data_IF_055310421139
#
_entry.id   IF_055310421139
#
_cell.length_a   1.000
_cell.length_b   1.000
_cell.length_c   1.000
_cell.angle_alpha   90.00
_cell.angle_beta   90.00
_cell.angle_gamma   90.00
#
_symmetry.space_group_name_H-M   'P 1'
#
loop_
_entity.id
_entity.type
_entity.pdbx_description
1 polymer ?
#
# COMPACT_ATOMS: atom_id res chain seq x y z
N UNK A 1 43.50 -3.23 27.50
CA UNK A 1 42.62 -3.28 26.44
C UNK A 1 41.05 -4.16 26.86
N UNK A 2 40.03 -3.43 26.54
CA UNK A 2 38.94 -3.71 26.40
C UNK A 2 38.63 -4.10 25.11
N UNK A 3 37.94 -4.72 23.80
CA UNK A 3 36.52 -5.03 24.80
C UNK A 3 35.42 -6.14 24.49
N UNK A 4 34.50 -6.82 25.33
CA UNK A 4 33.41 -7.94 24.96
C UNK A 4 32.64 -7.45 23.93
N UNK A 5 32.00 -8.44 22.78
CA UNK A 5 31.18 -8.23 22.46
C UNK A 5 29.90 -9.02 22.87
N UNK A 6 28.84 -8.27 23.65
CA UNK A 6 27.92 -8.85 23.47
C UNK A 6 26.61 -8.75 22.60
N UNK A 7 26.26 -9.80 21.98
CA UNK A 7 24.97 -10.35 21.29
C UNK A 7 24.34 -10.47 21.82
N UNK A 8 22.92 -9.88 21.81
CA UNK A 8 21.51 -10.36 22.41
C UNK A 8 20.32 -10.16 20.87
N UNK A 9 20.28 -11.45 20.68
CA UNK A 9 19.14 -11.82 19.62
C UNK A 9 17.99 -12.19 20.49
N UNK A 10 16.60 -11.75 20.65
CA UNK A 10 15.58 -12.17 20.80
C UNK A 10 14.93 -12.97 19.84
N UNK A 11 14.25 -14.16 20.10
CA UNK A 11 14.10 -15.12 19.16
C UNK A 11 12.61 -15.72 19.92
N UNK A 12 11.49 -15.51 19.84
CA UNK A 12 10.23 -16.08 20.26
C UNK A 12 9.91 -17.37 19.50
N UNK A 13 9.92 -17.81 20.54
CA UNK A 13 9.84 -19.93 20.70
C UNK A 13 8.00 -19.59 21.56
N UNK A 14 7.16 -19.97 20.29
CA UNK A 14 5.89 -20.62 21.04
C UNK A 14 6.05 -22.31 21.34
N UNK A 15 5.75 -22.60 22.93
CA UNK A 15 6.02 -23.67 22.79
C UNK A 15 4.69 -24.60 22.92
N UNK A 16 4.37 -25.80 22.26
CA UNK A 16 2.91 -26.35 22.45
C UNK A 16 3.51 -27.60 22.29
N UNK A 17 3.22 -28.63 23.48
CA UNK A 17 3.83 -29.74 23.43
C UNK A 17 2.40 -30.10 24.60
N UNK A 18 1.76 -31.27 24.02
CA UNK A 18 0.50 -32.29 25.26
C UNK A 18 0.42 -33.41 23.98
N UNK A 19 0.76 -34.64 24.17
CA UNK A 19 0.07 -35.50 23.00
C UNK A 19 -1.00 -36.15 23.84
N UNK A 20 -1.19 -36.80 22.39
CA UNK A 20 -2.40 -37.87 22.77
C UNK A 20 -2.93 -39.22 23.37
N UNK A 21 -3.44 -39.46 23.93
CA UNK A 21 -4.73 -40.63 22.47
C UNK A 21 -5.97 -41.00 22.95
N UNK A 22 -6.58 -41.31 21.77
CA UNK A 22 -7.92 -41.79 21.12
C UNK A 22 -8.97 -42.38 22.67
N UNK A 23 -10.18 -42.45 22.39
CA UNK A 23 -11.28 -43.42 21.08
C UNK A 23 -12.54 -43.09 21.98
N UNK A 24 -13.23 -43.85 20.51
CA UNK A 24 -14.40 -43.79 20.41
C UNK A 24 -16.09 -43.70 21.00
N UNK A 25 -16.70 -42.93 20.88
CA UNK A 25 -17.97 -43.00 20.60
C UNK A 25 -19.65 -41.96 20.16
N UNK A 26 -20.00 -42.38 19.36
CA UNK A 26 -21.27 -41.48 18.87
C UNK A 26 -22.43 -41.58 20.28
N UNK A 27 -22.96 -40.16 20.01
CA UNK A 27 -24.93 -40.17 20.51
C UNK A 27 -24.86 -38.53 20.63
N UNK A 28 -25.92 -38.11 19.79
CA UNK A 28 -27.33 -37.67 20.10
C UNK A 28 -27.20 -36.05 20.74
N UNK A 29 -27.45 -35.44 19.81
CA UNK A 29 -28.42 -33.85 20.35
C UNK A 29 -29.71 -34.25 20.80
N UNK A 30 -29.91 -33.33 22.00
CA UNK A 30 -31.25 -32.61 21.86
C UNK A 30 -31.26 -31.15 22.19
N UNK A 31 -31.86 -30.24 21.37
CA UNK A 31 -32.52 -29.14 21.74
C UNK A 31 -32.44 -28.34 22.80
N UNK A 32 -32.91 -27.07 22.17
CA UNK A 32 -33.15 -25.81 23.25
C UNK A 32 -32.18 -25.71 24.20
N UNK A 33 -31.23 -24.31 24.51
CA UNK A 33 -31.11 -23.38 25.53
C UNK A 33 -31.35 -21.82 24.82
N UNK A 34 -31.89 -20.97 24.83
CA UNK A 34 -32.14 -19.23 24.95
C UNK A 34 -30.83 -19.02 25.91
N UNK A 35 -30.34 -18.06 25.01
CA UNK A 35 -29.20 -17.31 26.05
C UNK A 35 -29.29 -15.82 25.17
N UNK A 36 -30.04 -15.06 26.08
CA UNK A 36 -29.61 -13.12 25.98
C UNK A 36 -29.74 -13.00 27.53
N UNK A 37 -29.42 -12.23 28.12
CA UNK A 37 -27.73 -11.42 28.23
C UNK A 37 -27.76 -10.81 29.92
N UNK A 38 -26.08 -10.98 30.20
CA UNK A 38 -26.21 -10.03 31.31
C UNK A 38 -24.98 -9.62 31.62
N UNK A 39 -25.36 -7.99 31.28
CA UNK A 39 -23.81 -7.17 32.26
C UNK A 39 -24.01 -7.13 33.52
N UNK A 40 -22.69 -7.20 34.18
CA UNK A 40 -22.41 -7.39 35.60
C UNK A 40 -22.57 -6.01 35.46
N UNK A 41 -23.67 -4.92 36.42
CA UNK A 41 -23.65 -4.13 37.35
C UNK A 41 -23.91 -4.81 38.28
N UNK A 42 -22.33 -4.31 39.66
CA UNK A 42 -22.04 -4.55 40.82
C UNK A 42 -22.24 -3.15 41.58
N UNK A 43 -23.31 -2.90 42.62
CA UNK A 43 -23.79 -2.01 43.31
C UNK A 43 -23.18 -2.59 44.65
N UNK A 44 -22.30 -1.82 45.16
CA UNK A 44 -21.53 -2.07 46.79
C UNK A 44 -22.15 -0.19 47.34
N UNK A 45 -22.54 -0.86 48.22
CA UNK A 45 -22.85 0.34 49.61
C UNK A 45 -22.00 0.70 50.00
N UNK A 46 -22.07 2.45 50.40
CA UNK A 46 -21.04 2.91 50.92
C UNK A 46 -20.53 2.89 52.49
N UNK A 47 -19.72 2.89 53.19
CA UNK A 47 -19.03 3.16 54.47
C UNK A 47 -18.74 4.51 54.29
N UNK A 48 -19.27 5.17 55.54
CA UNK A 48 -18.92 6.08 56.23
C UNK A 48 -17.53 6.39 56.73
N UNK A 49 -16.84 7.43 56.53
CA UNK A 49 -15.84 7.80 57.39
C UNK A 49 -14.74 7.66 57.49
N UNK A 50 -13.50 8.09 56.82
CA UNK A 50 -12.13 7.82 57.59
C UNK A 50 -11.25 7.75 56.37
N UNK A 51 -9.98 8.84 56.49
CA UNK A 51 -9.09 9.40 55.10
C UNK A 51 -8.55 8.02 54.66
N UNK A 52 -8.72 7.84 53.32
CA UNK A 52 -7.77 7.54 52.29
C UNK A 52 -7.70 7.81 51.10
N UNK A 53 -5.98 8.47 50.86
CA UNK A 53 -5.78 8.97 49.04
C UNK A 53 -6.45 7.57 48.40
N UNK A 54 -7.02 7.81 47.76
CA UNK A 54 -7.12 6.77 46.41
C UNK A 54 -7.06 7.71 45.34
N UNK A 55 -6.05 7.13 44.21
CA UNK A 55 -5.58 8.25 43.18
C UNK A 55 -6.89 7.80 42.19
N UNK A 56 -7.35 9.38 42.08
CA UNK A 56 -8.27 8.96 40.90
C UNK A 56 -7.87 8.78 39.75
N UNK A 57 -7.76 7.92 38.76
CA UNK A 57 -7.84 8.08 37.59
C UNK A 57 -8.62 8.77 36.71
N UNK A 58 -8.75 9.99 36.77
CA UNK A 58 -9.17 10.97 36.20
C UNK A 58 -9.30 10.44 34.49
N UNK A 59 -10.40 9.65 33.90
CA UNK A 59 -10.25 9.96 32.84
C UNK A 59 -10.11 10.99 31.41
N UNK A 60 -8.31 10.49 30.73
CA UNK A 60 -8.31 12.07 30.17
C UNK A 60 -9.25 12.54 29.93
N UNK A 61 -9.27 13.85 29.68
CA UNK A 61 -10.73 14.45 28.82
C UNK A 61 -9.96 13.74 27.54
N UNK A 62 -11.41 13.92 26.58
CA UNK A 62 -11.52 13.64 25.03
C UNK A 62 -10.63 14.85 24.68
N UNK A 63 -9.28 14.34 23.84
CA UNK A 63 -8.69 15.69 23.03
C UNK A 63 -8.92 15.66 21.74
N UNK A 64 -9.85 16.30 21.20
CA UNK A 64 -10.41 16.33 20.11
C UNK A 64 -9.59 16.92 18.69
N UNK A 65 -8.07 17.44 19.28
CA UNK A 65 -7.68 18.38 18.84
C UNK A 65 -8.43 19.82 18.59
N UNK A 66 -7.14 20.75 18.35
CA UNK A 66 -7.86 21.98 17.08
C UNK A 66 -8.87 22.06 15.79
N UNK A 67 -9.10 22.76 15.46
CA UNK A 67 -10.02 22.73 14.10
C UNK A 67 -9.04 23.37 13.17
N UNK A 68 -9.12 21.82 12.14
CA UNK A 68 -8.38 22.15 10.89
C UNK A 68 -6.98 21.39 11.00
N UNK A 69 -6.72 20.95 11.82
CA UNK A 69 -5.75 19.95 11.69
C UNK A 69 -6.20 18.46 10.60
N UNK A 70 -5.21 18.09 10.25
CA UNK A 70 -5.54 17.24 8.77
C UNK A 70 -4.16 15.85 9.44
N UNK A 71 -3.31 15.99 9.99
CA UNK A 71 -2.34 15.15 11.12
C UNK A 71 -1.75 15.13 12.39
N UNK A 72 -1.79 14.06 12.99
CA UNK A 72 -1.04 14.09 14.80
C UNK A 72 0.45 13.20 14.36
N UNK A 73 0.81 13.73 15.12
CA UNK A 73 2.48 12.95 15.48
C UNK A 73 2.55 12.64 16.79
N UNK A 74 3.44 12.22 17.55
CA UNK A 74 3.63 11.71 18.84
C UNK A 74 5.38 11.80 18.78
N UNK A 75 5.59 12.63 20.39
CA UNK A 75 6.73 12.81 19.91
C UNK A 75 7.03 12.35 21.35
N UNK A 76 8.67 12.01 21.41
CA UNK A 76 9.13 11.51 22.78
C UNK A 76 8.04 10.34 23.59
N UNK A 77 7.56 9.63 22.25
CA UNK A 77 6.71 8.13 22.45
C UNK A 77 7.62 7.67 23.67
N UNK A 78 6.65 6.71 24.69
CA UNK A 78 7.05 5.85 25.90
C UNK A 78 8.12 6.74 26.89
N UNK A 79 7.93 7.72 26.89
CA UNK A 79 8.40 8.81 28.09
C UNK A 79 7.51 9.72 29.01
N UNK A 80 8.09 10.28 29.98
CA UNK A 80 7.56 11.26 30.88
C UNK A 80 6.64 12.52 29.88
N UNK A 81 7.70 12.66 29.17
CA UNK A 81 7.35 14.20 28.09
C UNK A 81 6.89 14.09 26.81
N UNK A 82 6.23 12.64 26.98
CA UNK A 82 5.03 12.49 25.76
C UNK A 82 4.32 13.30 25.20
N UNK A 83 4.35 13.67 23.85
CA UNK A 83 3.42 14.65 23.31
C UNK A 83 2.75 14.52 22.17
N UNK A 84 1.28 14.58 22.09
CA UNK A 84 0.59 14.58 20.31
C UNK A 84 1.04 16.12 19.81
N UNK A 85 1.40 16.10 18.52
CA UNK A 85 1.45 17.30 17.72
C UNK A 85 0.88 17.09 17.06
N UNK A 86 -0.71 18.23 16.81
CA UNK A 86 -1.59 18.68 15.86
C UNK A 86 -1.10 18.96 14.49
N UNK A 87 -0.87 18.68 13.57
CA UNK A 87 -0.66 19.26 12.36
C UNK A 87 -1.00 19.92 11.24
N UNK A 88 -1.30 20.72 10.89
CA UNK A 88 -1.96 21.65 10.19
C UNK A 88 -1.86 21.23 8.34
N UNK A 89 -1.89 22.15 7.33
CA UNK A 89 -0.95 22.38 5.91
C UNK A 89 0.26 22.31 5.92
N UNK A 90 0.64 20.75 4.88
CA UNK A 90 2.44 20.53 4.73
C UNK A 90 2.83 21.16 3.54
N UNK A 91 3.95 21.41 3.41
CA UNK A 91 4.71 21.66 2.36
C UNK A 91 5.89 20.84 2.50
N UNK A 92 6.15 20.18 1.03
CA UNK A 92 7.45 19.76 0.64
C UNK A 92 8.48 20.84 -0.04
N UNK A 93 9.48 20.77 0.73
CA UNK A 93 10.79 21.85 0.43
C UNK A 93 11.99 20.95 0.10
N UNK A 94 12.56 22.01 -0.81
CA UNK A 94 14.28 21.47 -0.92
C UNK A 94 14.21 20.41 -2.32
N UNK A 95 15.98 20.82 -2.69
CA UNK A 95 15.94 19.72 -3.56
C UNK A 95 17.07 18.67 -3.03
N UNK A 96 18.19 19.33 -2.47
CA UNK A 96 18.86 18.62 -2.48
C UNK A 96 19.00 17.58 -0.18
N UNK A 97 18.07 18.48 -0.05
CA UNK A 97 17.56 18.10 1.34
C UNK A 97 16.24 17.99 1.92
N UNK A 98 15.09 17.53 0.99
CA UNK A 98 14.59 17.25 0.69
C UNK A 98 13.51 17.19 2.35
N UNK A 99 12.75 17.96 2.38
CA UNK A 99 11.90 18.14 3.84
C UNK A 99 10.39 18.52 4.16
N UNK A 100 9.44 17.71 4.35
CA UNK A 100 8.26 18.76 5.11
C UNK A 100 7.92 19.87 5.90
N UNK A 101 7.40 20.57 5.67
CA UNK A 101 7.42 21.74 6.60
C UNK A 101 6.07 21.46 7.06
N UNK A 102 5.66 20.93 8.34
CA UNK A 102 3.79 21.02 8.84
C UNK A 102 3.93 22.08 9.59
N UNK A 103 3.05 23.17 9.20
CA UNK A 103 2.24 24.16 10.07
C UNK A 103 1.63 23.54 10.85
N UNK A 104 2.12 23.39 12.56
CA UNK A 104 1.75 22.98 13.26
C UNK A 104 0.10 24.23 13.89
N UNK A 105 -0.58 23.30 14.73
CA UNK A 105 -1.91 23.88 14.96
C UNK A 105 -1.89 25.38 16.22
N UNK A 106 -0.93 25.12 16.72
CA UNK A 106 -0.84 26.13 17.34
C UNK A 106 0.09 27.64 17.08
N UNK A 107 0.01 28.58 17.18
CA UNK A 107 0.72 29.76 16.24
C UNK A 107 2.02 29.91 16.52
N UNK A 108 2.37 29.89 15.17
CA UNK A 108 4.26 29.70 15.26
C UNK A 108 4.41 28.65 15.53
N UNK A 109 4.07 27.54 15.65
CA UNK A 109 4.90 26.04 15.56
C UNK A 109 5.22 25.60 14.32
N UNK A 110 6.36 24.67 14.09
CA UNK A 110 6.89 24.22 13.18
C UNK A 110 7.36 22.98 13.37
N UNK A 111 6.98 22.40 12.92
CA UNK A 111 7.55 20.74 12.45
C UNK A 111 8.30 20.64 10.88
N UNK A 112 9.55 19.86 11.26
CA UNK A 112 9.91 19.73 9.77
C UNK A 112 10.39 18.13 9.67
N UNK A 113 10.12 17.84 8.95
CA UNK A 113 10.25 15.84 8.72
C UNK A 113 11.17 15.88 7.11
N UNK A 114 12.52 15.41 8.08
CA UNK A 114 13.56 15.50 6.99
C UNK A 114 13.06 14.16 6.01
N UNK A 115 13.28 13.97 5.37
CA UNK A 115 13.29 12.75 4.22
C UNK A 115 14.51 12.43 4.04
N UNK A 116 14.51 10.95 3.93
CA UNK A 116 15.96 9.88 3.73
C UNK A 116 16.37 10.09 2.62
N UNK A 117 15.77 10.52 1.41
CA UNK A 117 16.75 11.01 -0.44
C UNK A 117 15.46 12.20 -0.56
N UNK A 118 16.80 12.65 -1.50
CA UNK A 118 16.40 13.41 -2.42
C UNK A 118 15.30 12.91 -3.51
N UNK A 119 15.51 11.77 -4.10
CA UNK A 119 15.02 11.30 -4.91
C UNK A 119 13.40 10.65 -4.64
N UNK A 120 12.12 11.48 -5.08
CA UNK A 120 11.25 11.26 -4.58
C UNK A 120 10.54 9.92 -4.99
N UNK A 121 10.96 9.28 -6.01
CA UNK A 121 10.69 7.29 -5.88
C UNK A 121 11.17 6.90 -5.15
N UNK A 122 12.22 7.07 -3.91
CA UNK A 122 12.71 6.35 -3.16
C UNK A 122 11.95 5.99 -1.69
N UNK A 123 11.47 7.21 -1.60
CA UNK A 123 10.16 7.58 -0.54
C UNK A 123 9.60 6.84 -0.26
N UNK A 124 9.15 5.82 0.28
CA UNK A 124 7.89 5.35 0.75
C UNK A 124 7.06 5.19 1.54
N UNK A 125 6.59 5.89 2.01
CA UNK A 125 4.77 5.64 2.81
C UNK A 125 4.39 4.52 3.06
N UNK A 126 4.45 3.73 3.98
CA UNK A 126 3.88 2.82 4.48
C UNK A 126 2.57 2.59 5.10
N UNK A 127 1.25 1.91 4.60
CA UNK A 127 -0.23 2.01 5.69
C UNK A 127 -0.40 0.32 5.70
N UNK A 128 -0.82 0.06 6.67
CA UNK A 128 -1.18 -1.48 6.53
C UNK A 128 -2.23 -1.74 6.15
N UNK A 129 -2.28 -3.36 6.23
CA UNK A 129 -3.47 -3.75 5.78
C UNK A 129 -4.44 -4.06 6.49
N UNK A 130 -5.55 -4.23 6.18
CA UNK A 130 -7.20 -4.15 7.21
C UNK A 130 -6.98 -5.40 8.17
N UNK A 131 -6.58 -6.22 7.94
CA UNK A 131 -6.65 -7.21 8.81
C UNK A 131 -5.82 -6.73 10.18
N UNK A 132 -5.43 -5.41 10.19
CA UNK A 132 -4.33 -5.29 11.20
C UNK A 132 -5.92 -4.61 12.43
N UNK A 133 -7.01 -4.12 11.93
CA UNK A 133 -8.26 -3.64 11.98
C UNK A 133 -9.43 -4.44 12.20
N UNK A 134 -9.91 -5.42 11.92
CA UNK A 134 -10.98 -6.37 11.36
C UNK A 134 -12.37 -5.82 11.48
N UNK A 135 -12.74 -4.57 12.74
CA UNK A 135 -13.65 -4.23 12.45
C UNK A 135 -13.87 -2.49 12.26
N UNK A 136 -13.07 -1.88 11.62
CA UNK A 136 -13.15 -0.98 10.85
C UNK A 136 -13.21 -0.68 9.22
N UNK A 137 -13.50 0.08 8.67
CA UNK A 137 -13.34 0.65 7.27
C UNK A 137 -12.13 0.04 6.76
N UNK A 138 -11.45 -0.81 5.66
CA UNK A 138 -10.62 -1.18 5.79
C UNK A 138 -9.70 0.00 4.85
N UNK A 139 -10.73 0.97 4.39
CA UNK A 139 -9.67 2.15 4.24
C UNK A 139 -9.12 3.04 5.37
N UNK A 140 -9.67 2.68 6.32
CA UNK A 140 -9.39 3.47 7.39
C UNK A 140 -8.09 3.11 7.75
N UNK A 141 -7.57 1.98 7.58
CA UNK A 141 -5.90 1.72 7.57
C UNK A 141 -5.06 2.90 6.48
N UNK A 142 -5.21 3.76 5.51
CA UNK A 142 -4.82 4.35 4.82
C UNK A 142 -4.13 5.53 6.01
N UNK A 143 -5.18 5.79 7.05
CA UNK A 143 -4.81 7.47 8.07
C UNK A 143 -3.68 7.18 8.34
N UNK A 144 -2.98 5.95 8.69
CA UNK A 144 -2.00 5.50 9.38
C UNK A 144 -0.79 5.37 9.05
N UNK A 145 0.08 6.37 8.45
CA UNK A 145 1.05 6.46 8.08
C UNK A 145 2.02 6.19 8.43
N UNK A 146 3.70 5.57 8.14
CA UNK A 146 4.24 5.35 8.50
C UNK A 146 5.83 4.96 7.72
N UNK A 147 7.20 5.05 8.09
CA UNK A 147 8.22 4.52 7.38
C UNK A 147 8.98 3.74 7.80
N UNK A 148 9.54 3.04 7.13
CA UNK A 148 10.49 1.95 7.12
C UNK A 148 11.90 1.61 8.07
N UNK A 149 12.20 2.78 7.75
CA UNK A 149 13.16 3.58 8.57
C UNK A 149 12.79 4.83 9.75
N UNK A 150 13.75 5.09 10.73
CA UNK A 150 13.89 6.26 11.74
C UNK A 150 14.02 7.64 10.77
N UNK A 151 13.36 8.42 10.73
CA UNK A 151 13.46 9.68 10.11
C UNK A 151 13.75 11.06 11.00
N UNK A 152 14.73 12.04 10.59
CA UNK A 152 15.54 13.20 11.08
C UNK A 152 13.74 13.93 11.47
N UNK A 153 12.99 14.17 12.86
CA UNK A 153 11.82 15.24 13.03
C UNK A 153 12.96 16.68 14.17
N UNK A 154 12.35 17.48 13.38
CA UNK A 154 12.90 19.02 14.03
C UNK A 154 11.45 19.97 14.31
N UNK A 155 11.07 20.08 16.10
CA UNK A 155 10.16 20.53 16.35
C UNK A 155 10.35 21.84 16.80
N UNK A 156 9.84 23.40 16.39
CA UNK A 156 9.99 24.45 16.94
C UNK A 156 8.78 24.96 17.86
N UNK A 157 8.76 25.25 18.84
CA UNK A 157 7.31 25.64 20.25
C UNK A 157 7.00 26.79 19.25
N UNK A 158 6.34 27.82 19.65
CA UNK A 158 5.74 28.74 19.47
C UNK A 158 6.50 29.99 19.78
N UNK A 159 7.53 29.90 20.86
CA UNK A 159 8.44 30.77 21.71
C UNK A 159 9.73 30.44 20.27
N UNK A 160 9.59 29.86 19.26
CA UNK A 160 10.69 29.62 18.72
C UNK A 160 11.97 28.85 19.11
N UNK A 161 11.80 28.11 20.10
CA UNK A 161 12.79 26.91 20.48
C UNK A 161 12.26 25.37 19.47
N UNK A 162 13.72 25.19 19.45
CA UNK A 162 13.76 23.51 19.53
C UNK A 162 13.84 22.64 20.90
N UNK A 163 12.64 22.27 20.50
CA UNK A 163 12.13 21.33 21.51
C UNK A 163 12.89 19.68 21.52
N UNK A 164 12.66 19.05 19.89
CA UNK A 164 12.81 18.24 19.44
C UNK A 164 13.74 18.48 18.24
N UNK A 165 14.91 17.81 18.29
CA UNK A 165 15.38 17.50 16.88
C UNK A 165 16.63 16.20 17.18
N UNK A 166 15.78 14.91 16.50
CA UNK A 166 15.86 13.77 16.75
C UNK A 166 15.51 12.77 15.81
N UNK A 167 16.26 11.54 15.10
CA UNK A 167 15.61 10.48 14.26
C UNK A 167 14.68 9.61 15.23
N UNK A 168 13.17 9.47 14.87
CA UNK A 168 12.33 9.02 15.33
C UNK A 168 11.67 7.94 14.09
N UNK A 169 10.85 6.83 15.23
CA UNK A 169 10.37 6.39 14.14
C UNK A 169 9.35 6.96 13.74
N UNK A 170 8.73 7.38 12.34
CA UNK A 170 7.95 8.05 12.20
C UNK A 170 6.26 7.55 11.65
N UNK A 171 5.14 8.33 12.62
CA UNK A 171 3.77 7.52 12.57
C UNK A 171 3.22 9.13 12.53
N UNK A 172 2.28 9.01 11.39
CA UNK A 172 1.40 10.35 11.07
C UNK A 172 -0.28 9.40 11.55
N UNK A 173 -0.74 9.89 12.06
CA UNK A 173 -2.35 9.66 12.06
C UNK A 173 -3.20 10.91 11.21
N UNK A 174 -3.73 10.86 10.22
CA UNK A 174 -4.42 11.27 9.41
C UNK A 174 -6.10 11.68 9.84
N UNK A 175 -6.62 12.65 9.95
CA UNK A 175 -7.64 13.16 9.75
C UNK A 175 -8.62 12.33 8.90
N UNK A 176 -8.31 12.20 7.83
CA UNK A 176 -8.98 11.56 6.39
C UNK A 176 -7.91 10.62 5.55
N UNK A 177 -8.52 9.81 4.47
CA UNK A 177 -7.94 9.28 3.93
C UNK A 177 -7.47 9.86 2.74
N UNK A 178 -8.07 10.91 2.13
CA UNK A 178 -7.79 12.07 1.03
C UNK A 178 -6.53 13.04 1.54
N UNK A 179 -6.54 13.20 2.75
CA UNK A 179 -5.14 13.44 3.15
C UNK A 179 -3.89 13.25 3.03
N UNK A 180 -3.96 11.58 3.47
CA UNK A 180 -2.95 10.86 3.73
C UNK A 180 -2.59 10.75 2.25
N UNK A 181 -3.65 10.27 1.06
CA UNK A 181 -3.13 10.06 0.05
C UNK A 181 -2.47 11.27 -0.75
N UNK A 182 -3.00 12.52 -0.64
CA UNK A 182 -2.23 13.35 -0.87
C UNK A 182 -0.94 13.57 -0.80
N UNK A 183 -0.64 14.14 0.74
CA UNK A 183 0.49 13.63 1.63
C UNK A 183 1.67 13.36 0.86
N UNK A 184 0.97 11.59 0.87
CA UNK A 184 1.92 10.73 0.15
C UNK A 184 2.22 11.19 -1.62
N UNK A 185 1.41 11.11 -1.60
CA UNK A 185 1.57 11.68 -3.60
C UNK A 185 2.41 13.30 -3.45
N UNK A 186 2.80 14.26 -2.76
CA UNK A 186 3.58 15.24 -2.53
C UNK A 186 4.93 14.57 -2.41
N UNK A 187 5.10 13.40 -1.05
CA UNK A 187 6.35 13.15 -0.80
C UNK A 187 6.85 12.41 -2.33
N UNK A 188 6.15 11.95 -3.25
CA UNK A 188 6.56 10.87 -3.73
C UNK A 188 6.96 11.55 -5.39
N UNK A 189 6.30 12.67 -5.81
CA UNK A 189 5.30 13.52 -6.41
C UNK A 189 4.61 12.44 -7.44
N UNK A 190 4.12 11.89 -7.38
CA UNK A 190 3.19 11.22 -8.25
C UNK A 190 1.59 11.35 -7.25
N UNK A 191 0.66 10.80 -8.11
CA UNK A 191 -1.19 10.79 -7.42
C UNK A 191 -0.70 9.55 -6.76
N UNK A 192 -1.55 8.97 -5.76
CA UNK A 192 -2.26 8.03 -5.47
C UNK A 192 -3.74 7.66 -5.84
N UNK A 193 -3.85 6.95 -7.05
CA UNK A 193 -4.85 6.67 -7.84
C UNK A 193 -5.52 5.42 -7.01
N UNK A 194 -4.72 4.25 -6.29
CA UNK A 194 -5.28 3.49 -5.79
C UNK A 194 -4.88 2.52 -4.93
N UNK A 195 -5.46 2.02 -3.92
CA UNK A 195 -4.77 0.84 -3.01
C UNK A 195 -5.90 0.06 -2.81
N UNK A 196 -4.53 -1.17 -2.64
CA UNK A 196 -5.98 -3.03 -2.46
C UNK A 196 -4.85 -3.58 -1.43
N UNK A 197 -6.02 -4.26 -0.55
CA UNK A 197 -5.36 -5.10 0.43
C UNK A 197 -4.79 -6.64 -0.56
N UNK A 198 -4.06 -6.66 -0.28
CA UNK A 198 -3.29 -8.35 -0.73
C UNK A 198 -2.62 -9.10 0.23
N UNK A 199 -3.79 -10.28 -0.32
CA UNK A 199 -3.20 -11.39 1.19
C UNK A 199 -1.49 -12.09 0.49
N UNK A 200 -1.43 -12.05 -0.87
CA UNK A 200 0.17 -12.40 -1.17
C UNK A 200 0.35 -11.75 -2.67
N UNK A 201 1.22 -11.49 -2.81
CA UNK A 201 2.13 -10.92 -3.98
C UNK A 201 2.84 -12.09 -4.28
N UNK A 202 3.75 -12.86 -5.26
CA UNK A 202 4.68 -12.92 -5.53
C UNK A 202 5.04 -13.67 -7.32
N UNK A 203 6.24 -13.63 -7.57
CA UNK A 203 6.80 -13.90 -8.85
C UNK A 203 7.27 -14.95 -9.22
N UNK A 204 7.82 -15.33 -10.54
CA UNK A 204 8.68 -16.40 -10.91
C UNK A 204 9.56 -16.88 -10.05
N UNK A 205 10.71 -16.05 -9.50
CA UNK A 205 12.00 -16.26 -8.76
C UNK A 205 11.14 -16.27 -7.39
N UNK A 206 10.13 -16.07 -6.82
CA UNK A 206 10.12 -16.01 -5.67
C UNK A 206 8.39 -16.59 -5.43
N UNK A 207 8.52 -18.02 -5.37
CA UNK A 207 7.31 -19.22 -5.00
C UNK A 207 6.21 -18.40 -4.52
N UNK A 208 5.14 -18.40 -5.05
CA UNK A 208 4.08 -18.19 -3.70
C UNK A 208 3.64 -19.22 -2.73
N UNK A 209 4.23 -19.93 -2.40
CA UNK A 209 4.31 -20.82 -1.11
C UNK A 209 5.79 -21.70 -0.88
N UNK A 210 5.95 -21.89 0.22
CA UNK A 210 7.14 -22.53 0.62
C UNK A 210 7.46 -23.88 -0.04
N UNK A 211 8.17 -24.66 0.52
CA UNK A 211 8.64 -26.63 0.16
C UNK A 211 7.60 -26.84 1.27
N UNK A 212 6.72 -26.66 2.16
CA UNK A 212 5.87 -27.23 3.24
C UNK A 212 4.20 -26.59 2.96
N UNK A 213 4.07 -25.58 2.09
CA UNK A 213 3.13 -25.12 1.29
C UNK A 213 2.50 -23.93 2.12
N UNK A 214 3.52 -23.19 3.18
CA UNK A 214 2.80 -22.06 3.49
C UNK A 214 3.16 -20.97 2.71
N UNK A 215 2.75 -19.83 3.07
CA UNK A 215 2.66 -19.05 1.97
C UNK A 215 3.69 -18.04 1.99
N UNK A 216 4.43 -17.88 1.59
CA UNK A 216 5.67 -17.30 1.27
C UNK A 216 5.56 -15.54 0.40
N UNK A 217 5.18 -16.01 -0.95
CA UNK A 217 5.67 -15.14 -2.09
C UNK A 217 6.62 -13.78 -2.12
N UNK A 218 7.01 -12.45 -2.09
CA UNK A 218 8.12 -11.19 -2.01
C UNK A 218 6.78 -10.89 -0.85
N UNK A 219 5.55 -10.72 -1.02
CA UNK A 219 5.01 -10.17 0.34
C UNK A 219 3.93 -10.74 0.61
N UNK A 220 3.18 -10.31 1.70
CA UNK A 220 2.03 -11.19 2.16
C UNK A 220 1.72 -10.07 3.23
N UNK A 221 0.00 -10.56 3.45
CA UNK A 221 -0.64 -9.51 4.15
C UNK A 221 -0.32 -8.13 4.37
N UNK A 222 -0.93 -7.18 3.49
CA UNK A 222 0.00 -5.85 2.83
C UNK A 222 -0.52 -5.21 1.99
N UNK A 223 -0.59 -4.14 1.67
CA UNK A 223 -1.35 -3.19 1.03
C UNK A 223 -0.36 -2.92 -0.45
N UNK A 224 -1.06 -3.23 -1.45
CA UNK A 224 -0.53 -2.75 -2.64
C UNK A 224 -0.92 -1.47 -3.42
N UNK A 225 0.20 -0.55 -3.23
CA UNK A 225 -0.62 0.87 -4.24
C UNK A 225 -0.14 1.18 -5.61
N UNK A 226 -1.50 2.04 -6.35
CA UNK A 226 -1.17 2.03 -7.72
C UNK A 226 -0.89 3.63 -7.21
N UNK A 227 0.32 3.93 -8.24
CA UNK A 227 0.47 5.75 -8.16
C UNK A 227 0.39 5.71 -10.22
N UNK A 228 -0.23 6.83 -10.48
CA UNK A 228 0.32 7.90 -11.52
C UNK A 228 1.11 9.19 -11.38
N UNK A 229 2.12 9.50 -12.29
CA UNK A 229 3.34 9.43 -12.18
C UNK A 229 2.61 11.31 -12.92
N UNK A 230 2.92 12.38 -12.03
CA UNK A 230 2.49 13.96 -11.76
C UNK A 230 3.39 14.55 -13.34
N UNK A 231 4.64 14.34 -13.89
CA UNK A 231 5.15 14.68 -14.78
C UNK A 231 4.62 14.15 -16.32
N UNK A 232 4.70 12.63 -15.73
CA UNK A 232 4.67 12.03 -17.20
C UNK A 232 3.30 11.03 -17.13
N UNK A 233 2.99 10.62 -18.59
CA UNK A 233 1.41 9.43 -17.93
C UNK A 233 1.46 8.22 -17.45
N UNK A 234 3.09 8.02 -16.95
CA UNK A 234 3.03 6.47 -16.65
C UNK A 234 2.48 5.92 -15.42
N UNK A 235 2.26 5.17 -15.34
CA UNK A 235 1.48 4.23 -14.15
C UNK A 235 2.82 3.24 -13.32
N UNK A 236 2.69 3.42 -12.36
CA UNK A 236 3.89 2.64 -11.24
C UNK A 236 2.34 1.24 -10.22
N UNK A 237 3.26 0.57 -9.98
CA UNK A 237 3.17 -0.30 -8.79
C UNK A 237 4.16 -0.82 -7.88
N UNK A 238 3.51 -0.43 -6.25
CA UNK A 238 4.33 -0.36 -5.30
C UNK A 238 4.22 -1.52 -4.55
N UNK A 239 5.30 -2.76 -4.15
CA UNK A 239 4.58 -3.91 -3.14
C UNK A 239 5.76 -3.61 -2.51
N UNK A 240 5.39 -3.54 -1.22
CA UNK A 240 6.52 -4.30 0.32
C UNK A 240 6.94 -5.39 -0.26
N UNK A 241 8.10 -5.45 -0.01
CA UNK A 241 8.63 -7.47 -0.02
C UNK A 241 9.20 -7.58 1.58
N UNK A 242 7.74 -7.50 2.01
CA UNK A 242 8.07 -7.92 3.98
C UNK A 242 8.39 -9.30 4.02
N UNK A 243 8.63 -10.71 2.94
CA UNK A 243 8.81 -11.56 3.00
C UNK A 243 9.53 -12.18 2.50
N UNK A 244 10.71 -11.25 1.95
CA UNK A 244 12.22 -10.90 1.50
C UNK A 244 13.33 -10.57 2.37
N UNK A 245 13.55 -9.31 1.48
CA UNK A 245 14.33 -7.84 1.90
C UNK A 245 13.40 -6.85 2.60
N UNK A 246 12.22 -6.88 2.47
CA UNK A 246 12.08 -5.81 3.46
C UNK A 246 11.75 -4.40 3.12
N UNK A 247 12.38 -4.49 1.64
CA UNK A 247 12.43 -3.66 0.90
C UNK A 247 10.91 -3.06 -0.19
N UNK A 248 11.17 -1.78 -0.79
CA UNK A 248 9.59 -1.91 -1.96
C UNK A 248 10.14 -2.26 -3.14
N UNK A 249 9.50 -2.67 -4.22
CA UNK A 249 9.20 -3.09 -5.20
C UNK A 249 8.47 -2.11 -6.04
N UNK A 250 9.28 -0.91 -6.69
CA UNK A 250 8.47 -0.57 -7.70
C UNK A 250 8.03 -1.30 -9.22
N UNK A 251 7.16 -1.48 -9.90
CA UNK A 251 6.91 -2.10 -11.00
C UNK A 251 6.37 -1.25 -12.08
N UNK A 252 6.72 -0.48 -13.55
CA UNK A 252 6.15 0.52 -14.06
C UNK A 252 4.41 -0.38 -14.44
N UNK A 253 4.03 -0.44 -15.05
CA UNK A 253 2.95 -0.82 -15.49
C UNK A 253 2.78 -1.10 -17.21
N UNK A 254 3.58 -0.10 -17.72
CA UNK A 254 3.71 -0.38 -19.08
C UNK A 254 4.66 -1.79 -19.65
N UNK A 255 5.45 -1.67 -18.82
CA UNK A 255 6.37 -3.28 -18.77
C UNK A 255 5.40 -4.44 -19.06
N UNK A 256 4.11 -4.88 -18.30
CA UNK A 256 3.23 -5.97 -18.40
C UNK A 256 2.17 -5.80 -19.70
N UNK A 257 1.94 -7.05 -19.87
CA UNK A 257 0.30 -7.26 -21.04
C UNK A 257 -0.59 -6.51 -20.48
N UNK A 258 -1.04 -5.88 -21.15
CA UNK A 258 -2.45 -5.00 -20.66
C UNK A 258 -3.48 -6.07 -20.77
N UNK A 259 -3.42 -7.00 -21.60
CA UNK A 259 -4.97 -8.37 -21.58
C UNK A 259 -4.48 -8.92 -20.25
N UNK A 260 -5.58 -9.14 -19.64
CA UNK A 260 -5.25 -9.92 -18.17
C UNK A 260 -5.79 -11.26 -18.28
N UNK A 261 -5.36 -12.01 -19.31
CA UNK A 261 -5.42 -13.18 -19.56
C UNK A 261 -5.63 -14.29 -18.37
N UNK A 262 -4.82 -14.06 -17.71
CA UNK A 262 -4.58 -15.29 -16.83
C UNK A 262 -5.10 -14.59 -14.83
N UNK A 263 -6.21 -14.62 -15.14
CA UNK A 263 -7.04 -14.32 -13.91
C UNK A 263 -8.13 -15.55 -13.26
N UNK A 264 -8.05 -15.77 -12.24
CA UNK A 264 -9.01 -16.58 -11.70
C UNK A 264 -9.90 -16.11 -10.52
N UNK A 265 -11.04 -15.39 -10.96
CA UNK A 265 -12.20 -14.64 -10.65
C UNK A 265 -12.56 -15.38 -8.94
N UNK A 266 -12.65 -16.79 -9.04
CA UNK A 266 -13.48 -17.51 -7.63
C UNK A 266 -11.90 -16.73 -6.85
N UNK A 267 -10.92 -17.10 -7.21
CA UNK A 267 -9.42 -16.94 -5.89
C UNK A 267 -9.38 -15.66 -5.87
N UNK A 268 -10.29 -14.99 -6.07
CA UNK A 268 -9.35 -13.02 -6.70
C UNK A 268 -7.95 -13.01 -7.21
N UNK A 269 -8.02 -13.73 -7.60
CA UNK A 269 -6.36 -13.89 -8.51
C UNK A 269 -5.70 -13.77 -9.69
N UNK A 270 -5.04 -12.51 -9.95
CA UNK A 270 -4.44 -12.62 -11.34
C UNK A 270 -2.86 -12.63 -11.37
N UNK A 271 -2.50 -12.82 -12.84
CA UNK A 271 -0.95 -12.92 -12.85
C UNK A 271 -0.88 -12.02 -14.06
N UNK A 272 -0.06 -10.67 -13.73
CA UNK A 272 0.45 -9.91 -14.97
C UNK A 272 2.05 -10.23 -15.40
N UNK A 273 1.64 -10.53 -16.81
CA UNK A 273 3.00 -11.18 -17.61
C UNK A 273 3.52 -10.32 -17.91
N UNK A 274 4.95 -10.12 -17.88
CA UNK A 274 6.23 -9.15 -18.53
C UNK A 274 5.89 -9.22 -20.18
N UNK A 275 6.04 -7.90 -21.22
CA UNK A 275 6.17 -8.04 -22.26
C UNK A 275 7.94 -8.79 -22.75
N UNK A 276 7.18 -9.14 -24.29
CA UNK A 276 8.42 -9.75 -24.85
C UNK A 276 9.28 -10.82 -24.15
N UNK A 277 9.28 -10.97 -23.02
CA UNK A 277 9.47 -12.21 -22.14
C UNK A 277 9.83 -13.75 -22.75
N UNK A 278 8.86 -13.86 -23.74
CA UNK A 278 8.94 -15.12 -24.29
C UNK A 278 10.17 -15.59 -24.66
N UNK A 279 11.55 -16.52 -23.48
CA UNK A 279 12.13 -17.87 -23.78
C UNK A 279 13.45 -17.51 -23.58
N UNK A 280 14.01 -16.71 -22.29
CA UNK A 280 15.68 -16.59 -22.06
C UNK A 280 15.60 -16.42 -20.88
N UNK A 281 15.15 -17.70 -19.67
CA UNK A 281 15.62 -17.76 -18.64
C UNK A 281 14.95 -19.61 -18.82
N UNK A 282 15.82 -20.43 -17.71
CA UNK A 282 15.52 -22.20 -17.81
C UNK A 282 14.50 -22.24 -17.26
N UNK A 283 13.50 -23.09 -18.50
CA UNK A 283 12.58 -23.92 -18.13
C UNK A 283 12.53 -24.61 -16.98
N UNK A 284 11.97 -24.43 -16.22
CA UNK A 284 11.40 -25.12 -15.06
C UNK A 284 11.13 -26.61 -15.34
N UNK A 285 11.35 -27.23 -15.14
CA UNK A 285 11.48 -29.00 -15.42
C UNK A 285 9.92 -29.28 -15.66
N UNK A 286 9.45 -29.94 -16.46
CA UNK A 286 7.74 -30.10 -16.08
C UNK A 286 7.90 -31.46 -15.25
N UNK A 287 7.07 -31.35 -14.40
CA UNK A 287 6.72 -32.54 -13.68
C UNK A 287 7.07 -33.65 -14.70
N UNK A 288 7.82 -34.44 -13.57
CA UNK A 288 8.39 -35.93 -14.49
C UNK A 288 7.34 -36.84 -14.15
N UNK A 289 7.02 -37.42 -16.01
CA UNK A 289 6.12 -38.41 -16.22
C UNK A 289 7.89 -39.23 -16.61
N UNK A 290 7.46 -40.42 -15.72
CA UNK A 290 8.60 -41.58 -16.34
C UNK A 290 8.48 -42.39 -17.50
N UNK A 291 9.36 -42.23 -18.02
CA UNK A 291 9.96 -43.32 -19.42
C UNK A 291 11.47 -43.05 -19.57
N UNK A 292 11.77 -44.57 -19.88
CA UNK A 292 13.05 -44.90 -19.80
C UNK A 292 13.64 -44.86 -21.54
N UNK A 293 14.67 -43.59 -21.36
CA UNK A 293 15.39 -44.95 -22.97
C UNK A 293 16.36 -44.01 -22.58
N UNK A 294 17.47 -45.06 -23.33
CA UNK A 294 18.98 -44.28 -23.21
C UNK A 294 19.10 -44.00 -24.81
N UNK A 295 20.13 -42.81 -25.39
CA UNK A 295 20.84 -42.74 -26.47
C UNK A 295 21.97 -41.94 -26.40
N UNK A 296 23.46 -42.12 -26.04
CA UNK A 296 24.54 -41.38 -25.79
C UNK A 296 25.26 -41.81 -27.62
N UNK A 297 25.52 -40.24 -28.02
CA UNK A 297 26.51 -40.09 -28.92
C UNK A 297 27.41 -38.68 -29.00
N UNK A 298 28.23 -38.13 -28.96
CA UNK A 298 28.54 -37.14 -29.13
C UNK A 298 29.24 -35.88 -29.79
N UNK A 299 29.50 -34.40 -28.90
CA UNK A 299 30.46 -33.51 -29.39
C UNK A 299 31.16 -33.23 -30.76
N UNK A 300 31.02 -32.41 -30.99
CA UNK A 300 32.09 -31.48 -32.40
C UNK A 300 32.20 -29.99 -31.96
N UNK A 301 33.50 -29.98 -31.51
CA UNK A 301 33.82 -28.01 -31.47
C UNK A 301 34.37 -27.56 -32.96
N UNK A 302 33.80 -26.51 -32.98
CA UNK A 302 34.50 -25.41 -34.76
C UNK A 302 34.46 -24.29 -33.80
N UNK A 303 35.65 -23.57 -34.08
CA UNK A 303 36.21 -22.03 -33.78
C UNK A 303 35.76 -21.15 -34.74
N UNK A 304 35.25 -19.90 -34.42
CA UNK A 304 35.92 -19.07 -35.25
C UNK A 304 35.46 -18.91 -36.72
N UNK A 305 34.63 -17.18 -36.50
CA UNK A 305 35.70 -15.82 -36.72
C UNK A 305 34.23 -15.31 -36.89
N UNK A 306 34.12 -13.33 -36.59
CA UNK A 306 34.09 -12.26 -36.75
C UNK A 306 32.93 -12.42 -38.25
N UNK A 307 31.94 -11.03 -38.01
CA UNK A 307 31.48 -10.57 -38.46
C UNK A 307 30.38 -9.41 -37.63
N UNK A 308 31.17 -8.24 -37.95
CA UNK A 308 30.13 -7.40 -37.30
C UNK A 308 29.38 -6.93 -38.05
N UNK A 309 28.15 -6.43 -37.66
CA UNK A 309 26.76 -5.60 -38.21
C UNK A 309 26.38 -5.35 -36.95
N UNK A 310 26.34 -4.10 -36.82
CA UNK A 310 26.11 -2.34 -35.88
C UNK A 310 24.34 -2.73 -36.44
N UNK A 311 23.39 -2.39 -35.74
CA UNK A 311 22.40 -1.72 -35.88
C UNK A 311 22.15 -1.25 -34.44
N UNK A 312 22.73 0.04 -33.88
CA UNK A 312 22.29 0.66 -32.99
C UNK A 312 21.16 1.14 -33.04
N UNK A 313 20.08 0.28 -32.84
CA UNK A 313 18.49 1.22 -32.14
C UNK A 313 18.38 1.17 -30.73
N UNK A 314 18.74 2.57 -30.28
CA UNK A 314 18.32 2.75 -28.84
C UNK A 314 17.15 2.63 -28.27
N UNK A 315 17.44 1.53 -27.18
CA UNK A 315 16.22 1.24 -26.10
C UNK A 315 16.51 1.57 -25.04
N UNK A 316 16.43 2.41 -23.99
CA UNK A 316 16.50 3.21 -22.92
C UNK A 316 17.19 1.72 -22.06
N UNK A 317 18.27 2.24 -21.46
CA UNK A 317 18.62 1.33 -19.88
C UNK A 317 17.67 1.35 -18.88
N UNK A 318 16.79 0.33 -19.12
CA UNK A 318 15.78 0.17 -18.11
C UNK A 318 16.58 -0.95 -17.10
N UNK A 319 16.80 -1.20 -15.79
CA UNK A 319 17.27 -1.99 -14.68
C UNK A 319 16.22 -3.16 -15.58
N UNK A 320 17.17 -4.21 -16.09
CA UNK A 320 16.48 -5.77 -15.95
C UNK A 320 15.63 -6.28 -15.28
N UNK A 321 14.19 -6.14 -15.38
CA UNK A 321 13.24 -6.51 -14.39
C UNK A 321 13.37 -8.20 -14.53
N UNK A 322 14.35 -8.44 -13.35
CA UNK A 322 14.40 -10.09 -13.34
C UNK A 322 13.33 -11.06 -12.86
N UNK A 323 12.13 -10.60 -13.18
CA UNK A 323 10.80 -11.52 -12.81
C UNK A 323 10.20 -11.76 -14.52
N UNK A 324 9.46 -12.94 -15.24
CA UNK A 324 8.57 -12.95 -16.15
C UNK A 324 6.87 -12.30 -15.61
N UNK A 325 6.68 -12.80 -14.50
CA UNK A 325 4.89 -12.22 -13.84
C UNK A 325 5.46 -11.65 -12.62
N UNK A 326 4.06 -10.76 -12.38
CA UNK A 326 3.94 -10.58 -11.05
C UNK A 326 2.31 -11.18 -10.80
N UNK A 327 2.00 -12.35 -9.51
CA UNK A 327 1.02 -12.55 -9.28
C UNK A 327 0.58 -12.13 -8.11
N UNK A 328 -0.77 -11.25 -8.21
CA UNK A 328 -1.24 -11.35 -6.72
C UNK A 328 -2.83 -11.90 -6.64
N UNK A 329 -2.87 -12.12 -5.32
CA UNK A 329 -4.16 -12.31 -5.24
C UNK A 329 -4.48 -11.69 -3.55
N UNK A 330 -5.63 -10.92 -4.19
CA UNK A 330 -6.22 -10.04 -3.22
C UNK A 330 -7.49 -10.16 -2.19
N UNK A 331 -7.12 -10.14 -0.88
CA UNK A 331 -7.99 -10.11 0.44
C UNK A 331 -9.66 -9.54 -0.09
N UNK A 332 -10.01 -8.99 -0.55
CA UNK A 332 -11.43 -8.77 -1.23
C UNK A 332 -12.11 -8.58 -2.77
N UNK A 333 -13.30 -9.47 -2.76
CA UNK A 333 -13.31 -9.10 -4.20
C UNK A 333 -13.91 -8.01 -4.40
N UNK A 334 -14.01 -6.73 -3.63
CA UNK A 334 -13.78 -5.36 -3.99
C UNK A 334 -12.65 -4.85 -4.63
N UNK A 335 -11.64 -4.92 -3.90
CA UNK A 335 -10.52 -4.64 -4.53
C UNK A 335 -9.50 -5.22 -5.35
N UNK A 336 -10.44 -6.37 -5.28
CA UNK A 336 -10.15 -7.13 -6.72
C UNK A 336 -10.20 -6.60 -8.11
N UNK A 337 -11.54 -6.38 -8.16
CA UNK A 337 -12.73 -5.77 -9.37
C UNK A 337 -12.11 -4.08 -9.63
N UNK A 338 -11.81 -2.97 -8.26
CA UNK A 338 -11.21 -1.81 -8.68
C UNK A 338 -10.14 -1.98 -9.12
N UNK A 339 -9.18 -2.78 -8.92
CA UNK A 339 -7.70 -3.08 -9.63
C UNK A 339 -8.14 -3.42 -11.19
N UNK A 340 -9.08 -4.20 -11.35
CA UNK A 340 -8.67 -4.72 -12.87
C UNK A 340 -9.57 -3.59 -13.77
N UNK A 341 -10.28 -2.22 -13.37
CA UNK A 341 -10.80 -1.28 -13.66
C UNK A 341 -9.63 -0.57 -13.38
N UNK A 342 -8.90 -0.07 -12.93
CA UNK A 342 -7.82 0.52 -12.68
C UNK A 342 -6.61 0.13 -13.61
N UNK A 343 -6.45 -1.18 -13.23
CA UNK A 343 -5.56 -1.64 -14.63
C UNK A 343 -5.71 -1.52 -15.80
N UNK A 344 -7.12 -1.68 -16.56
CA UNK A 344 -7.43 -1.14 -17.86
C UNK A 344 -7.23 0.30 -17.98
N UNK A 345 -8.08 1.10 -17.32
CA UNK A 345 -8.03 2.65 -17.36
C UNK A 345 -6.03 2.88 -17.42
N UNK A 346 -5.43 2.51 -16.36
CA UNK A 346 -3.38 2.81 -16.62
C UNK A 346 -2.93 2.45 -17.42
N UNK A 347 -3.06 1.62 -18.05
CA UNK A 347 -2.71 0.68 -19.67
C UNK A 347 -3.26 1.62 -20.79
N UNK A 348 -4.49 2.07 -20.59
CA UNK A 348 -4.84 3.18 -21.73
C UNK A 348 -4.27 4.01 -22.09
N UNK A 349 -4.47 5.07 -20.41
CA UNK A 349 -3.34 6.35 -20.50
C UNK A 349 -1.96 5.90 -20.96
N UNK A 350 -1.23 5.21 -20.42
CA UNK A 350 -0.09 4.64 -20.91
C UNK A 350 0.32 4.43 -21.96
N UNK A 351 -0.87 3.86 -22.91
CA UNK A 351 -0.29 3.65 -24.50
C UNK A 351 -0.65 4.99 -25.16
N UNK A 352 -1.70 5.55 -24.90
CA UNK A 352 -2.53 6.40 -25.68
C UNK A 352 -1.21 7.77 -25.70
N UNK A 353 -0.32 7.64 -24.68
CA UNK A 353 0.49 9.39 -25.09
C UNK A 353 2.18 8.18 -24.65
N UNK A 354 2.47 7.22 -24.42
CA UNK A 354 3.74 6.46 -25.05
C UNK A 354 4.22 7.39 -23.57
N UNK A 355 4.01 7.58 -23.29
CA UNK A 355 5.11 8.49 -21.79
C UNK A 355 5.20 9.75 -21.86
N UNK A 356 5.04 10.24 -23.01
CA UNK A 356 5.30 11.55 -23.49
C UNK A 356 5.07 12.70 -22.07
N UNK A 357 6.10 13.33 -21.51
CA UNK A 357 5.87 14.05 -20.72
C UNK A 357 5.13 15.24 -20.86
N UNK A 358 4.30 15.64 -19.87
CA UNK A 358 3.45 16.90 -20.05
C UNK A 358 4.24 17.62 -20.24
N UNK A 359 3.09 19.40 -21.02
CA UNK A 359 4.41 20.04 -21.15
C UNK A 359 4.83 20.68 -20.03
N UNK A 360 5.59 21.56 -19.84
CA UNK A 360 6.31 22.21 -18.46
C UNK A 360 4.97 23.30 -17.78
N UNK A 361 4.33 23.34 -19.08
CA UNK A 361 3.18 25.00 -18.61
C UNK A 361 2.06 24.02 -18.67
N UNK A 362 2.31 22.52 -18.25
CA UNK A 362 0.43 21.99 -18.10
C UNK A 362 0.04 22.37 -16.34
N UNK A 363 -1.06 23.48 -16.80
CA UNK A 363 -2.02 23.92 -16.04
C UNK A 363 -3.28 22.54 -15.92
N UNK A 364 -2.96 22.20 -14.72
CA UNK A 364 -3.78 21.40 -14.09
C UNK A 364 -5.18 22.22 -13.23
N UNK A 365 -6.12 22.37 -14.14
CA UNK A 365 -7.39 23.26 -13.51
C UNK A 365 -7.46 23.06 -11.82
N UNK A 366 -7.50 23.85 -10.85
CA UNK A 366 -7.55 23.76 -9.84
C UNK A 366 -8.68 22.62 -9.54
N UNK A 367 -8.84 21.50 -8.83
CA UNK A 367 -9.94 20.82 -8.38
C UNK A 367 -11.23 21.90 -7.48
N UNK A 368 -12.38 22.27 -8.20
CA UNK A 368 -13.20 22.92 -7.78
C UNK A 368 -13.41 23.43 -6.40
N UNK A 369 -12.99 24.77 -5.83
CA UNK A 369 -13.03 24.59 -4.53
C UNK A 369 -14.33 24.47 -3.85
N UNK A 370 -14.53 23.77 -2.98
CA UNK A 370 -16.01 23.22 -2.43
C UNK A 370 -16.34 24.66 -1.53
N UNK A 371 -16.81 25.59 -1.59
CA UNK A 371 -16.90 26.76 -0.67
C UNK A 371 -17.74 26.22 0.14
N UNK A 372 -17.31 26.33 1.58
CA UNK A 372 -18.52 26.36 2.50
C UNK A 372 -19.87 26.24 2.57
N UNK A 373 -20.49 25.19 2.14
CA UNK A 373 -22.71 25.89 2.21
C UNK A 373 -23.12 25.42 0.30
N UNK A 374 -22.48 25.11 -0.34
CA UNK A 374 -23.03 24.79 -1.68
C UNK A 374 -22.80 23.46 -1.80
N UNK A 375 -24.22 22.39 -1.24
CA UNK A 375 -24.55 21.38 -1.69
C UNK A 375 -24.73 21.68 -2.99
N UNK A 376 -24.01 20.94 -3.84
CA UNK A 376 -24.45 20.03 -5.10
C UNK A 376 -25.06 19.18 -4.80
N UNK A 377 -26.86 18.95 -4.62
CA UNK A 377 -27.72 17.89 -4.85
C UNK A 377 -27.21 17.42 -6.20
N UNK A 378 -26.09 16.48 -6.56
CA UNK A 378 -25.39 15.55 -7.93
C UNK A 378 -26.61 15.25 -7.49
N UNK A 379 -28.12 14.78 -8.09
CA UNK A 379 -28.80 13.86 -8.54
C UNK A 379 -28.19 12.36 -8.91
N UNK A 380 -28.45 11.77 -8.24
CA UNK A 380 -28.34 10.30 -7.89
C UNK A 380 -28.37 9.78 -9.80
N UNK A 381 -27.29 8.96 -10.27
CA UNK A 381 -27.94 8.91 -11.82
C UNK A 381 -29.04 7.41 -11.84
N UNK A 382 -29.76 8.10 -11.94
CA UNK A 382 -31.39 6.54 -11.74
C UNK A 382 -31.01 5.74 -12.71
N UNK A 383 -30.73 4.45 -12.91
CA UNK A 383 -30.58 3.66 -13.31
C UNK A 383 -31.86 3.07 -14.65
N UNK A 384 -32.40 3.65 -14.22
CA UNK A 384 -33.52 3.60 -15.01
C UNK A 384 -34.47 4.62 -15.77
N UNK A 385 -33.64 4.94 -17.23
CA UNK A 385 -34.36 5.32 -18.06
C UNK A 385 -34.30 4.46 -19.38
N UNK A 386 -35.74 3.98 -19.74
CA UNK A 386 -35.90 3.63 -20.80
C UNK A 386 -35.53 4.70 -21.89
N UNK A 387 -34.95 3.63 -22.97
CA UNK A 387 -34.37 4.14 -24.49
C UNK A 387 -35.61 4.77 -24.97
N UNK A 388 -35.35 6.12 -25.40
CA UNK A 388 -36.36 7.03 -26.55
C UNK A 388 -35.80 6.96 -28.18
N UNK A 389 -36.77 6.34 -28.46
CA UNK A 389 -36.10 6.28 -30.22
C UNK A 389 -35.96 7.51 -31.33
N UNK A 390 -34.80 7.23 -31.54
CA UNK A 390 -34.36 8.24 -32.75
C UNK A 390 -35.44 8.12 -34.05
N UNK A 391 -35.71 9.85 -34.36
CA UNK A 391 -36.08 9.92 -35.40
C UNK A 391 -35.33 10.02 -36.59
N UNK A 392 -35.72 9.25 -37.81
CA UNK A 392 -35.44 8.97 -39.21
C UNK A 392 -35.19 10.52 -39.85
N UNK A 393 -34.46 10.80 -40.65
CA UNK A 393 -34.01 11.53 -41.62
C UNK A 393 -34.96 11.39 -42.73
N UNK A 394 -35.83 12.82 -42.84
CA UNK A 394 -36.76 12.44 -44.12
C UNK A 394 -35.86 13.19 -45.46
N UNK A 395 -36.01 12.49 -46.77
CA UNK A 395 -35.90 12.52 -48.25
C UNK A 395 -36.88 13.13 -48.39
N UNK A 396 -36.75 14.31 -48.42
CA UNK A 396 -37.00 15.78 -49.79
C UNK A 396 -36.33 15.73 -50.79
N UNK A 397 -36.56 15.65 -52.09
CA UNK A 397 -36.30 15.76 -53.38
C UNK A 397 -37.05 16.55 -53.62
N UNK A 398 -36.49 17.87 -54.06
CA UNK A 398 -37.04 19.14 -55.09
C UNK A 398 -36.73 18.81 -55.77
N UNK A 399 -37.57 18.49 -56.99
CA UNK A 399 -37.87 18.60 -58.38
C UNK A 399 -39.18 19.96 -59.09
N UNK A 400 -38.66 20.92 -59.30
CA UNK A 400 -39.53 22.36 -60.00
C UNK A 400 -38.45 23.01 -60.84
#
# INVERSE_FOLDING_TARGET
MAAASSSSGSSFTSSSLGRPPTYSRSYVSPVDSTWTPTSGVSTLSAPSTGSSVAPQTSLRPLDLGPPGYQATITLFQDTADERTVYLGPWEVVGSEQRRVLWQCSYQNELLEHYLPSDIPSDVHPHTLHSRHRQYHDPSDMERYLTFSEPHRIRYISEEGVCIHDQYIQVRYEFTSVEGSAQFQGDLRRKDLIGFYDVDVVWTNVHGRTDGFGKVKGIGAIQRLKMWRDRYTTFHSLSVLANKTDGQYREYDVHIFDGELRSRDDRAKQLRLNVRGRRGSAPDEPPQRRFSFARGVRPRVRSTGHTSQSSSETSSSSQPSIDIRYLSIQFSSRHDYRRFLEMWQYAHSADGDFQGVPFPPNHFELPSPQMTPGQAFELESPDWHRTLEPVAEPTDAVDRG
#
